data_IF_155550291750
#
_entry.id   IF_155550291750
#
_cell.length_a   1.000
_cell.length_b   1.000
_cell.length_c   1.000
_cell.angle_alpha   90.00
_cell.angle_beta   90.00
_cell.angle_gamma   90.00
#
_symmetry.space_group_name_H-M   'P 1'
#
loop_
_entity.id
_entity.type
_entity.pdbx_description
1 polymer ?
#
# COMPACT_ATOMS: atom_id res chain seq x y z
N UNK A 1 -9.17 -2.54 14.02
CA UNK A 1 -9.39 -3.10 12.88
C UNK A 1 -9.03 -4.93 13.16
N UNK A 2 -9.94 -5.18 12.63
CA UNK A 2 -9.10 -6.75 12.63
C UNK A 2 -8.51 -7.15 11.61
N UNK A 3 -7.26 -8.11 11.27
CA UNK A 3 -6.59 -8.57 10.71
C UNK A 3 -7.07 -8.72 8.97
N UNK A 4 -8.02 -9.07 9.04
CA UNK A 4 -9.08 -9.01 7.63
C UNK A 4 -9.28 -7.73 6.92
N UNK A 5 -9.65 -7.14 7.70
CA UNK A 5 -9.74 -5.81 7.24
C UNK A 5 -8.56 -4.80 6.98
N UNK A 6 -7.47 -4.71 8.15
CA UNK A 6 -6.28 -4.39 7.65
C UNK A 6 -5.40 -4.98 5.83
N UNK A 7 -5.78 -6.20 6.15
CA UNK A 7 -4.91 -7.26 4.66
C UNK A 7 -5.75 -6.45 3.27
N UNK A 8 -7.24 -6.65 3.54
CA UNK A 8 -8.05 -5.85 2.40
C UNK A 8 -7.50 -4.88 2.16
N UNK A 9 -7.44 -3.89 3.10
CA UNK A 9 -7.19 -2.20 2.83
C UNK A 9 -5.72 -2.13 1.89
N UNK A 10 -4.83 -3.01 3.12
CA UNK A 10 -3.17 -2.92 2.33
C UNK A 10 -3.58 -3.49 0.36
N UNK A 11 -3.86 -4.36 0.49
CA UNK A 11 -4.65 -5.24 -1.02
C UNK A 11 -5.09 -4.09 -2.05
N UNK A 12 -6.13 -3.26 -1.38
CA UNK A 12 -7.53 -2.25 -2.22
C UNK A 12 -6.21 -1.51 -2.71
N UNK A 13 -5.38 -0.83 -1.66
CA UNK A 13 -4.70 0.25 -1.75
C UNK A 13 -3.26 -0.09 -2.75
N UNK A 14 -2.88 -1.15 -2.73
CA UNK A 14 -2.08 -1.52 -3.70
C UNK A 14 -2.11 -1.95 -4.62
N UNK A 15 -3.52 -1.94 -5.18
CA UNK A 15 -4.01 -2.17 -6.52
C UNK A 15 -4.37 -0.77 -7.38
N UNK A 16 -4.98 -0.10 -6.02
CA UNK A 16 -4.85 1.58 -6.76
C UNK A 16 -3.58 2.15 -7.23
N UNK A 17 -2.60 2.20 -6.21
CA UNK A 17 -1.07 2.20 -6.71
C UNK A 17 -0.51 1.70 -7.98
N UNK A 18 -0.76 0.59 -8.11
CA UNK A 18 -0.46 -0.12 -9.47
C UNK A 18 -1.21 0.42 -11.00
N UNK A 19 -2.72 0.99 -10.82
CA UNK A 19 -3.62 1.37 -11.62
C UNK A 19 -2.72 2.39 -12.14
N UNK A 20 -2.31 3.20 -10.70
CA UNK A 20 -2.17 5.01 -10.81
C UNK A 20 -0.75 5.45 -11.75
N UNK A 21 -0.19 4.26 -11.15
CA UNK A 21 1.26 4.33 -11.78
C UNK A 21 1.26 3.89 -13.32
N UNK A 22 0.21 3.29 -14.10
CA UNK A 22 -0.23 2.86 -15.00
C UNK A 22 -0.81 4.27 -15.97
N UNK A 23 -1.15 5.22 -15.40
CA UNK A 23 -2.00 6.17 -16.10
C UNK A 23 -1.40 7.55 -16.26
N UNK A 24 0.23 7.41 -16.08
CA UNK A 24 1.04 8.50 -16.31
C UNK A 24 1.43 9.36 -15.35
N UNK A 25 2.29 10.61 -15.26
CA UNK A 25 2.78 11.47 -14.66
C UNK A 25 1.96 12.21 -13.78
N UNK A 26 0.58 12.59 -14.54
CA UNK A 26 -0.23 13.14 -13.82
C UNK A 26 -0.96 12.31 -12.58
N UNK A 27 -0.28 11.70 -12.41
CA UNK A 27 -1.09 10.54 -11.25
C UNK A 27 0.08 10.14 -10.01
N UNK A 28 1.24 11.07 -10.29
CA UNK A 28 2.79 10.83 -9.62
C UNK A 28 2.02 11.41 -8.16
N UNK A 29 0.78 12.19 -7.93
CA UNK A 29 0.97 12.85 -6.79
C UNK A 29 -0.24 11.94 -5.80
N UNK A 30 -1.53 10.78 -6.76
CA UNK A 30 -2.37 10.02 -6.62
C UNK A 30 -0.88 8.88 -5.83
N UNK A 31 -0.16 8.08 -6.53
CA UNK A 31 1.28 7.38 -6.18
C UNK A 31 1.33 7.88 -4.72
N UNK A 32 2.01 9.02 -4.55
CA UNK A 32 2.73 9.38 -3.39
C UNK A 32 1.66 9.55 -2.35
N UNK A 33 0.02 9.98 -2.21
CA UNK A 33 -0.63 9.42 -1.45
C UNK A 33 -1.02 8.20 -0.94
N UNK A 34 -1.18 6.80 -2.21
CA UNK A 34 -1.57 6.00 -1.86
C UNK A 34 -0.60 5.53 -1.23
N UNK A 35 0.92 5.43 -1.67
CA UNK A 35 1.97 4.90 -0.74
C UNK A 35 2.41 5.60 0.93
N UNK A 36 2.06 6.83 1.04
CA UNK A 36 1.35 7.20 2.48
C UNK A 36 0.24 6.40 3.28
N UNK A 37 -0.73 6.27 2.43
CA UNK A 37 -1.86 5.42 2.76
C UNK A 37 -1.69 4.31 3.33
N UNK A 38 -1.07 3.28 2.55
CA UNK A 38 -0.31 1.87 2.77
C UNK A 38 0.36 1.81 3.82
N UNK A 39 1.43 2.90 4.14
CA UNK A 39 2.35 2.97 5.31
C UNK A 39 1.66 3.06 6.57
N UNK A 40 1.02 4.19 6.67
CA UNK A 40 -0.38 4.32 7.74
C UNK A 40 -1.11 3.37 8.32
N UNK A 41 -1.97 2.67 7.47
CA UNK A 41 -2.20 1.50 7.61
C UNK A 41 -1.43 0.34 8.43
N UNK A 42 -0.37 0.42 7.91
CA UNK A 42 0.55 -0.88 8.24
C UNK A 42 0.98 -0.19 10.08
N UNK A 43 1.40 1.05 9.44
CA UNK A 43 1.72 1.47 11.57
C UNK A 43 0.55 1.80 12.30
N UNK A 44 -0.71 1.67 12.16
CA UNK A 44 -2.10 1.55 13.05
C UNK A 44 -2.10 0.59 13.37
N UNK A 45 -2.31 -0.59 12.48
CA UNK A 45 -2.17 -2.47 12.23
C UNK A 45 -0.84 -2.84 13.09
N UNK A 46 0.18 -2.65 12.77
CA UNK A 46 1.29 -3.06 13.80
C UNK A 46 1.62 -2.10 15.59
N UNK A 47 0.80 -0.82 15.91
CA UNK A 47 0.20 -0.42 16.94
C UNK A 47 -1.16 -1.23 17.46
N UNK A 48 -1.44 -1.98 16.74
CA UNK A 48 -2.90 -3.02 17.60
C UNK A 48 -2.23 -4.76 17.33
N UNK A 49 -1.20 -4.80 17.18
CA UNK A 49 -0.28 -6.29 17.09
C UNK A 49 -0.64 -6.91 15.97
N UNK A 50 -0.74 -6.36 14.80
CA UNK A 50 -1.10 -7.09 13.23
C UNK A 50 0.07 -6.65 12.81
N UNK A 51 0.44 -7.74 12.04
CA UNK A 51 1.95 -8.12 11.17
C UNK A 51 1.71 -8.23 9.71
N UNK A 52 1.50 -7.24 8.76
CA UNK A 52 1.13 -6.84 7.54
C UNK A 52 2.87 -7.24 7.04
N UNK A 53 2.33 -8.56 6.12
CA UNK A 53 3.78 -8.79 5.34
C UNK A 53 3.79 -8.48 3.86
N UNK A 54 4.14 -7.43 3.53
CA UNK A 54 4.36 -6.94 2.20
C UNK A 54 5.22 -8.38 0.70
N UNK A 55 4.00 -8.48 0.21
CA UNK A 55 4.44 -9.49 -1.20
C UNK A 55 5.38 -8.14 -1.55
N UNK A 56 6.88 -7.75 -1.10
CA UNK A 56 8.17 -7.48 -2.02
C UNK A 56 7.25 -7.12 -3.39
N UNK A 57 7.54 -5.85 -4.50
CA UNK A 57 7.70 -5.56 -5.26
C UNK A 57 9.25 -6.05 -5.52
N UNK A 58 9.16 -6.88 -6.65
CA UNK A 58 10.39 -7.42 -7.41
C UNK A 58 11.45 -6.39 -7.50
N UNK A 59 12.50 -6.23 -6.83
CA UNK A 59 13.34 -5.29 -7.10
C UNK A 59 13.84 -5.22 -8.18
N UNK A 60 13.06 -4.02 -9.18
CA UNK A 60 14.13 -3.73 -10.37
C UNK A 60 15.54 -3.51 -10.05
N UNK A 61 16.45 -4.72 -10.59
CA UNK A 61 17.53 -4.45 -10.80
C UNK A 61 17.79 -3.30 -10.85
N UNK A 62 18.66 -2.59 -10.21
CA UNK A 62 20.00 -1.13 -10.62
C UNK A 62 20.76 -1.66 -11.21
#
# INVERSE_FOLDING_TARGET
MDETNVAQLVFALSAARQIALREGPDFDLAVYHIRQAIQATKDEAFRQGIVVIDQKEPDHLS
#
